data_IF_321715328718
#
_entry.id   IF_321715328718
#
_cell.length_a   1.000
_cell.length_b   1.000
_cell.length_c   1.000
_cell.angle_alpha   90.00
_cell.angle_beta   90.00
_cell.angle_gamma   90.00
#
_symmetry.space_group_name_H-M   'P 1'
#
loop_
_entity.id
_entity.type
_entity.pdbx_description
1 polymer ?
#
# COMPACT_ATOMS: atom_id res chain seq x y z
N UNK A 1 -34.56 -37.51 -43.10
CA UNK A 1 -33.22 -36.27 -42.68
C UNK A 1 -32.79 -35.67 -44.00
N UNK A 2 -33.50 -34.46 -43.90
CA UNK A 2 -33.35 -33.29 -45.06
C UNK A 2 -31.97 -33.09 -44.94
N UNK A 3 -31.01 -33.31 -45.75
CA UNK A 3 -29.65 -32.75 -45.97
C UNK A 3 -29.69 -31.35 -46.39
N UNK A 4 -28.61 -30.66 -46.09
CA UNK A 4 -28.22 -28.92 -46.60
C UNK A 4 -27.87 -29.39 -48.16
N UNK A 5 -28.69 -28.50 -48.91
CA UNK A 5 -28.20 -28.00 -49.73
C UNK A 5 -27.10 -27.48 -50.38
N UNK A 6 -26.01 -27.55 -51.08
CA UNK A 6 -24.85 -26.82 -51.19
C UNK A 6 -25.00 -25.46 -51.07
N UNK A 7 -26.17 -25.07 -52.12
CA UNK A 7 -26.71 -23.32 -51.98
C UNK A 7 -26.93 -22.62 -50.44
N UNK A 8 -27.14 -23.78 -49.59
CA UNK A 8 -27.15 -22.73 -48.04
C UNK A 8 -26.25 -23.34 -47.76
N UNK A 9 -25.13 -24.19 -47.62
CA UNK A 9 -23.38 -23.97 -47.09
C UNK A 9 -23.51 -23.17 -47.90
N UNK A 10 -23.00 -22.44 -48.90
CA UNK A 10 -21.92 -21.45 -49.38
C UNK A 10 -22.65 -20.07 -48.97
N UNK A 11 -24.45 -20.01 -49.27
CA UNK A 11 -24.77 -19.04 -48.24
C UNK A 11 -24.30 -18.35 -46.79
N UNK A 12 -24.04 -19.56 -45.67
CA UNK A 12 -23.59 -19.47 -44.97
C UNK A 12 -22.43 -19.07 -44.46
N UNK A 13 -21.67 -19.59 -45.39
CA UNK A 13 -20.05 -19.39 -45.52
C UNK A 13 -19.91 -17.51 -45.59
N UNK A 14 -20.79 -17.11 -46.78
CA UNK A 14 -20.59 -16.04 -47.05
C UNK A 14 -20.95 -14.92 -46.22
N UNK A 15 -22.14 -15.10 -45.41
CA UNK A 15 -22.47 -14.41 -44.14
C UNK A 15 -21.63 -14.39 -43.24
N UNK A 16 -20.79 -15.85 -42.69
CA UNK A 16 -20.00 -15.73 -41.78
C UNK A 16 -18.63 -14.71 -42.32
N UNK A 17 -18.37 -15.04 -43.50
CA UNK A 17 -17.14 -13.60 -44.02
C UNK A 17 -17.64 -11.90 -44.05
N UNK A 18 -18.81 -12.25 -44.52
CA UNK A 18 -19.62 -10.77 -44.15
C UNK A 18 -19.94 -10.28 -42.86
N UNK A 19 -19.83 -11.01 -41.85
CA UNK A 19 -19.64 -10.75 -40.60
C UNK A 19 -18.67 -10.16 -39.54
N UNK A 20 -17.43 -11.13 -40.13
CA UNK A 20 -15.92 -11.03 -39.85
C UNK A 20 -15.66 -9.78 -40.18
N UNK A 21 -16.11 -9.06 -41.68
CA UNK A 21 -15.64 -8.08 -42.42
C UNK A 21 -15.83 -7.26 -41.73
N UNK A 22 -16.97 -6.84 -41.48
CA UNK A 22 -17.91 -6.08 -40.89
C UNK A 22 -17.43 -5.51 -39.29
N UNK A 23 -17.06 -6.76 -38.48
CA UNK A 23 -16.18 -6.76 -37.08
C UNK A 23 -15.09 -5.89 -37.26
N UNK A 24 -14.04 -6.23 -38.19
CA UNK A 24 -12.70 -6.13 -38.24
C UNK A 24 -12.72 -4.59 -39.04
N UNK A 25 -13.85 -4.08 -39.42
CA UNK A 25 -14.22 -2.07 -39.77
C UNK A 25 -14.38 -1.69 -38.31
N UNK A 26 -15.11 -2.07 -37.86
CA UNK A 26 -15.34 -1.93 -37.15
C UNK A 26 -14.40 -1.30 -35.79
N UNK A 27 -13.45 -2.68 -35.16
CA UNK A 27 -12.63 -2.65 -34.22
C UNK A 27 -11.33 -1.46 -34.76
N UNK A 28 -11.00 -1.44 -36.74
CA UNK A 28 -10.13 -0.60 -36.77
C UNK A 28 -10.32 0.74 -36.64
N UNK A 29 -11.65 0.99 -36.44
CA UNK A 29 -12.61 2.65 -36.34
C UNK A 29 -12.46 2.67 -34.52
N UNK A 30 -12.64 1.82 -34.01
CA UNK A 30 -12.48 1.77 -32.41
C UNK A 30 -10.95 2.74 -32.14
N UNK A 31 -9.84 1.62 -32.86
CA UNK A 31 -8.58 1.82 -32.16
C UNK A 31 -8.49 3.17 -33.03
N UNK A 32 -8.66 4.01 -33.55
CA UNK A 32 -8.40 5.27 -33.99
C UNK A 32 -8.88 5.98 -32.88
N UNK A 33 -10.24 5.68 -32.20
CA UNK A 33 -10.74 7.00 -31.76
C UNK A 33 -10.18 6.75 -30.12
N UNK A 34 -9.87 5.78 -29.66
CA UNK A 34 -9.12 5.30 -28.52
C UNK A 34 -7.76 5.77 -28.69
N UNK A 35 -6.90 5.74 -29.34
CA UNK A 35 -5.44 6.68 -29.89
C UNK A 35 -5.51 8.03 -29.51
N UNK A 36 -6.93 8.27 -30.34
CA UNK A 36 -7.06 10.37 -30.20
C UNK A 36 -7.58 10.59 -29.15
N UNK A 37 -8.45 9.46 -28.25
CA UNK A 37 -8.98 9.67 -26.93
C UNK A 37 -7.61 9.56 -26.03
N UNK A 38 -6.93 8.68 -26.07
CA UNK A 38 -5.82 8.80 -25.09
C UNK A 38 -4.81 9.75 -25.49
N UNK A 39 -4.20 10.00 -26.72
CA UNK A 39 -2.96 11.18 -27.24
C UNK A 39 -4.22 12.95 -26.69
N UNK A 40 -5.76 12.80 -26.75
CA UNK A 40 -6.07 14.20 -26.48
C UNK A 40 -6.36 13.97 -24.41
N UNK A 41 -5.83 13.21 -23.81
CA UNK A 41 -5.73 12.72 -22.23
C UNK A 41 -4.45 12.94 -22.00
N UNK A 42 -3.59 12.58 -22.23
CA UNK A 42 -1.92 12.94 -22.54
C UNK A 42 -1.94 13.99 -22.55
N UNK A 43 -1.94 15.05 -23.81
CA UNK A 43 -1.94 16.34 -23.93
C UNK A 43 -2.61 17.49 -23.12
N UNK A 44 -3.96 17.01 -22.59
CA UNK A 44 -4.68 17.72 -21.30
C UNK A 44 -4.07 17.45 -20.14
N UNK A 45 -3.74 16.88 -19.83
CA UNK A 45 -2.69 16.57 -18.48
C UNK A 45 -1.66 17.56 -18.65
N UNK A 46 -1.40 18.59 -18.15
CA UNK A 46 -0.24 19.55 -17.42
C UNK A 46 0.04 18.51 -16.82
N UNK A 47 1.30 17.78 -16.98
CA UNK A 47 2.29 17.38 -16.19
C UNK A 47 2.50 17.09 -14.89
N UNK A 48 1.36 16.71 -13.93
CA UNK A 48 0.53 16.34 -12.14
C UNK A 48 2.10 16.69 -12.13
N UNK A 49 3.80 16.45 -12.30
CA UNK A 49 4.47 16.34 -11.67
C UNK A 49 4.73 18.43 -11.82
N UNK A 50 4.79 18.90 -13.09
CA UNK A 50 4.90 20.42 -13.13
C UNK A 50 3.59 21.15 -12.22
N UNK A 51 2.59 20.52 -12.29
CA UNK A 51 1.45 21.33 -10.99
C UNK A 51 1.87 21.18 -9.73
N UNK A 52 2.32 19.73 -9.20
CA UNK A 52 2.79 19.36 -8.19
C UNK A 52 4.01 20.60 -8.02
N UNK A 53 4.96 20.42 -8.81
CA UNK A 53 6.47 21.13 -8.51
C UNK A 53 5.96 22.82 -8.62
N UNK A 54 5.27 23.83 -9.30
CA UNK A 54 4.27 24.91 -9.35
C UNK A 54 3.66 24.94 -7.78
N UNK A 55 2.87 23.94 -7.78
CA UNK A 55 1.83 24.38 -6.25
C UNK A 55 2.95 24.03 -4.87
N UNK A 56 4.21 23.39 -4.76
CA UNK A 56 5.15 23.30 -4.00
C UNK A 56 6.08 24.59 -3.54
N UNK A 57 6.71 25.37 -5.01
CA UNK A 57 7.20 26.08 -5.22
C UNK A 57 6.46 27.49 -4.56
N UNK A 58 4.84 27.18 -4.55
CA UNK A 58 3.99 28.67 -4.36
C UNK A 58 3.71 28.19 -2.75
N UNK A 59 4.09 26.75 -2.27
CA UNK A 59 3.26 26.70 -1.07
C UNK A 59 4.45 26.88 -0.03
N UNK A 60 5.55 27.65 -0.80
CA UNK A 60 6.37 28.14 0.48
C UNK A 60 5.76 29.92 0.67
N UNK A 61 4.26 30.15 0.45
CA UNK A 61 4.28 31.17 0.99
C UNK A 61 3.48 30.88 2.27
N UNK A 62 4.77 31.29 3.41
CA UNK A 62 4.70 31.36 4.73
C UNK A 62 3.02 31.15 4.78
N UNK A 63 2.87 30.16 5.76
CA UNK A 63 1.81 29.80 6.57
C UNK A 63 1.64 31.36 7.04
N UNK A 64 -0.19 31.96 7.25
CA UNK A 64 -0.37 33.11 7.53
C UNK A 64 0.16 33.55 9.20
N UNK A 65 0.38 32.29 9.63
CA UNK A 65 1.11 31.95 11.38
C UNK A 65 2.48 32.34 11.73
N UNK A 66 2.89 32.02 9.97
CA UNK A 66 4.97 32.45 10.05
C UNK A 66 4.62 33.62 10.30
N UNK A 67 3.72 34.79 9.64
CA UNK A 67 4.33 36.27 9.49
C UNK A 67 3.38 37.09 10.18
N UNK A 68 2.34 36.60 10.73
CA UNK A 68 1.04 36.87 11.66
C UNK A 68 1.22 36.12 12.77
N UNK A 69 1.02 36.44 13.99
CA UNK A 69 0.62 35.49 15.52
C UNK A 69 -1.12 35.52 15.30
N UNK A 70 -1.73 34.26 15.63
CA UNK A 70 -2.58 33.92 15.39
C UNK A 70 -3.88 34.67 16.48
N UNK A 71 -4.31 36.16 15.65
CA UNK A 71 -5.03 36.85 16.93
C UNK A 71 -6.31 35.75 17.53
N UNK A 72 -6.55 35.91 18.63
CA UNK A 72 -7.62 35.29 19.39
C UNK A 72 -7.57 34.30 20.01
N UNK A 73 -6.31 33.43 20.09
CA UNK A 73 -5.60 32.69 20.51
C UNK A 73 -4.64 32.81 22.19
N UNK A 74 -5.01 32.63 22.66
CA UNK A 74 -4.05 32.40 24.29
C UNK A 74 -2.49 31.82 23.72
N UNK A 75 -1.77 32.70 23.75
CA UNK A 75 -0.01 32.90 23.16
C UNK A 75 0.56 32.17 24.23
N UNK A 76 0.61 31.88 25.56
CA UNK A 76 1.04 30.64 26.64
C UNK A 76 -0.04 29.80 27.01
N UNK A 77 0.62 29.08 27.59
CA UNK A 77 -0.60 27.92 28.73
C UNK A 77 -1.36 29.01 29.20
N UNK A 78 -0.35 29.81 30.25
CA UNK A 78 -0.78 30.59 31.44
C UNK A 78 -1.88 31.87 30.91
N UNK A 79 -2.04 31.90 29.60
CA UNK A 79 -3.03 32.52 29.04
C UNK A 79 -4.50 31.67 28.73
N UNK A 80 -3.99 30.16 28.50
CA UNK A 80 -5.50 29.31 28.51
C UNK A 80 -6.56 29.36 29.81
N UNK A 81 -7.81 28.96 29.67
CA UNK A 81 -8.72 28.99 30.66
C UNK A 81 -8.32 28.32 31.53
N UNK A 82 -8.58 27.90 33.22
CA UNK A 82 -8.12 27.11 33.95
C UNK A 82 -8.65 25.79 33.94
N UNK A 83 -9.60 25.48 33.07
CA UNK A 83 -10.29 24.23 33.10
C UNK A 83 -9.86 23.84 32.01
N UNK A 84 -9.22 24.14 31.33
CA UNK A 84 -8.77 23.77 29.66
C UNK A 84 -7.00 23.30 30.30
N UNK A 85 -6.44 24.22 31.08
CA UNK A 85 -5.83 23.51 31.73
C UNK A 85 -5.42 22.03 32.43
N UNK A 86 -6.74 22.08 32.98
CA UNK A 86 -6.38 20.71 33.46
C UNK A 86 -6.83 19.03 32.72
N UNK A 87 -7.13 19.79 31.56
CA UNK A 87 -7.36 18.92 30.15
C UNK A 87 -6.05 18.66 29.61
N UNK A 88 -5.26 19.47 29.72
CA UNK A 88 -4.01 19.64 28.57
C UNK A 88 -3.35 19.01 29.63
N UNK A 89 -3.06 18.56 30.67
CA UNK A 89 -2.41 17.79 31.92
C UNK A 89 -2.64 16.97 31.91
N UNK A 90 -4.12 16.50 32.13
CA UNK A 90 -4.35 15.35 31.62
C UNK A 90 -4.18 14.13 30.31
N UNK A 91 -4.32 14.88 29.27
CA UNK A 91 -3.52 14.50 28.15
C UNK A 91 -2.13 14.20 28.23
N UNK A 92 -1.45 15.46 28.47
CA UNK A 92 -0.25 15.28 28.47
C UNK A 92 0.31 13.45 29.28
N UNK A 93 -0.41 13.80 30.68
CA UNK A 93 0.18 12.64 31.56
C UNK A 93 -0.28 11.55 30.52
N UNK A 94 -1.42 11.29 30.35
CA UNK A 94 -1.55 10.14 29.29
C UNK A 94 -0.98 9.93 28.18
N UNK A 95 -0.40 10.37 27.41
CA UNK A 95 0.46 10.26 26.16
C UNK A 95 1.98 9.69 26.88
N UNK A 96 2.30 10.49 27.89
CA UNK A 96 3.23 10.05 28.95
C UNK A 96 3.42 8.69 29.29
N UNK A 97 2.23 8.13 29.68
CA UNK A 97 2.12 6.86 30.00
C UNK A 97 2.29 5.49 28.95
N UNK A 98 1.00 6.09 27.98
CA UNK A 98 1.44 5.72 26.39
C UNK A 98 2.88 5.34 26.23
N UNK A 99 3.64 6.28 25.94
CA UNK A 99 4.94 6.00 25.72
C UNK A 99 5.85 5.48 26.57
N UNK A 100 5.64 5.37 27.76
CA UNK A 100 6.24 4.39 28.59
C UNK A 100 5.85 3.13 28.73
N UNK A 101 4.77 2.42 28.28
CA UNK A 101 4.12 1.69 27.94
C UNK A 101 4.43 1.17 26.87
N UNK A 102 4.49 1.72 25.76
CA UNK A 102 5.51 1.39 24.35
C UNK A 102 7.02 0.92 24.25
N UNK A 103 7.77 1.88 25.10
CA UNK A 103 8.98 1.73 25.38
C UNK A 103 8.69 0.28 26.73
N UNK A 104 8.26 -0.03 27.07
CA UNK A 104 8.39 -1.55 28.27
C UNK A 104 7.88 -2.55 27.37
N UNK A 105 7.05 -2.62 26.34
CA UNK A 105 6.72 -3.53 25.57
C UNK A 105 7.97 -4.01 24.32
N UNK A 106 8.33 -2.83 23.99
CA UNK A 106 9.62 -2.75 23.27
C UNK A 106 10.66 -3.59 24.00
N UNK A 107 10.96 -3.26 25.13
CA UNK A 107 12.05 -4.08 25.72
C UNK A 107 11.45 -5.75 26.07
N UNK A 108 10.12 -5.62 26.54
CA UNK A 108 9.71 -7.24 26.53
C UNK A 108 10.04 -7.81 25.28
N UNK A 109 9.46 -7.65 24.31
CA UNK A 109 9.89 -7.69 23.01
C UNK A 109 11.07 -8.24 22.68
N UNK A 110 12.48 -7.29 22.74
CA UNK A 110 13.44 -7.96 23.03
C UNK A 110 13.91 -8.67 23.75
N UNK A 111 13.70 -9.05 24.92
CA UNK A 111 14.33 -9.76 25.95
C UNK A 111 13.25 -11.05 25.44
N UNK A 112 12.27 -11.46 24.84
CA UNK A 112 11.57 -12.46 24.36
C UNK A 112 12.23 -13.42 22.76
N UNK A 113 12.52 -11.70 22.60
CA UNK A 113 13.38 -12.33 21.19
C UNK A 113 14.98 -13.74 21.68
N UNK A 114 15.54 -12.71 22.57
CA UNK A 114 16.49 -13.60 23.01
C UNK A 114 16.41 -14.91 23.93
N UNK A 115 15.64 -14.68 24.54
CA UNK A 115 15.13 -15.89 25.31
C UNK A 115 14.82 -16.80 23.43
N UNK A 116 14.03 -16.54 22.93
CA UNK A 116 13.86 -17.75 21.64
C UNK A 116 15.18 -18.08 20.95
N UNK A 117 16.26 -17.70 21.05
CA UNK A 117 17.18 -17.51 20.43
C UNK A 117 18.54 -18.61 21.36
N UNK A 118 18.05 -18.32 22.77
CA UNK A 118 19.17 -18.83 23.26
C UNK A 118 18.56 -20.67 23.74
N UNK A 119 16.88 -20.72 23.97
CA UNK A 119 16.28 -21.98 24.10
C UNK A 119 16.59 -23.02 22.73
N UNK A 120 16.86 -22.10 21.33
CA UNK A 120 17.23 -23.06 20.27
C UNK A 120 18.44 -23.42 20.33
N UNK A 121 19.28 -22.59 20.90
CA UNK A 121 20.99 -22.95 20.81
C UNK A 121 21.13 -24.05 21.81
N UNK A 122 20.57 -24.22 23.03
CA UNK A 122 20.39 -25.00 24.15
C UNK A 122 19.67 -26.50 23.33
N UNK A 123 18.94 -26.14 22.21
CA UNK A 123 18.24 -27.17 21.77
C UNK A 123 19.08 -27.97 20.94
N UNK A 124 19.59 -27.11 20.20
CA UNK A 124 20.43 -27.94 19.23
C UNK A 124 21.81 -28.61 19.76
N UNK A 125 22.51 -28.01 21.09
CA UNK A 125 23.06 -28.41 22.05
C UNK A 125 22.97 -29.93 22.39
N UNK A 126 21.92 -29.66 22.71
CA UNK A 126 21.01 -31.32 23.63
C UNK A 126 20.77 -32.05 22.54
N UNK A 127 20.50 -31.49 21.88
CA UNK A 127 20.46 -33.02 20.21
C UNK A 127 21.65 -33.23 20.22
N UNK A 128 22.66 -32.72 19.77
CA UNK A 128 24.06 -33.04 19.21
C UNK A 128 24.93 -33.57 20.22
N UNK A 129 24.46 -33.80 21.87
CA UNK A 129 25.16 -34.68 22.74
C UNK A 129 24.39 -35.73 22.84
N UNK A 130 22.88 -35.96 22.69
CA UNK A 130 22.11 -36.81 22.30
C UNK A 130 22.32 -38.08 21.18
N UNK A 131 22.80 -36.94 19.93
CA UNK A 131 23.65 -37.60 18.69
C UNK A 131 24.50 -38.15 18.91
N UNK A 132 25.79 -37.65 20.01
CA UNK A 132 27.01 -38.60 20.15
C UNK A 132 26.35 -39.47 20.97
N UNK A 133 26.12 -39.10 21.90
CA UNK A 133 25.48 -40.51 22.81
C UNK A 133 25.41 -41.88 21.96
N UNK A 134 24.09 -42.05 21.01
CA UNK A 134 24.19 -43.22 20.11
C UNK A 134 23.87 -42.76 18.91
N UNK A 135 25.25 -42.20 18.64
CA UNK A 135 25.31 -42.17 16.83
C UNK A 135 24.56 -43.62 15.95
N UNK A 136 24.51 -45.27 16.16
CA UNK A 136 23.83 -45.88 16.01
C UNK A 136 21.78 -45.87 15.82
N UNK A 137 21.59 -45.48 16.83
CA UNK A 137 20.15 -44.92 16.77
C UNK A 137 19.53 -44.01 15.72
N UNK A 138 20.58 -43.10 15.31
CA UNK A 138 20.21 -41.79 14.50
C UNK A 138 20.37 -41.92 13.01
N UNK A 139 21.64 -43.33 12.79
CA UNK A 139 22.02 -43.29 11.50
C UNK A 139 20.99 -44.15 11.07
N UNK A 140 20.13 -45.00 11.36
CA UNK A 140 18.94 -45.81 10.74
C UNK A 140 17.51 -45.58 10.11
N UNK A 141 17.53 -44.33 10.41
CA UNK A 141 16.48 -43.39 9.60
C UNK A 141 16.90 -42.22 7.89
N UNK A 142 18.00 -42.44 7.60
CA UNK A 142 17.95 -42.46 6.51
C UNK A 142 18.28 -43.68 5.54
#
# INVERSE_FOLDING_TARGET
MTEPTLTSQLLGLAAIFIGIFILMLLTAKNEKSDEQNVVVIIEKTEDFGEVARRNLKNSDRRFTYDTQPPVGLASSIEDVPQFFRACIEDYDRLANDYQEEARNNDLLRSQNANLLEENGRLLYQEMTMDFRQNPRKWRAKT
#
